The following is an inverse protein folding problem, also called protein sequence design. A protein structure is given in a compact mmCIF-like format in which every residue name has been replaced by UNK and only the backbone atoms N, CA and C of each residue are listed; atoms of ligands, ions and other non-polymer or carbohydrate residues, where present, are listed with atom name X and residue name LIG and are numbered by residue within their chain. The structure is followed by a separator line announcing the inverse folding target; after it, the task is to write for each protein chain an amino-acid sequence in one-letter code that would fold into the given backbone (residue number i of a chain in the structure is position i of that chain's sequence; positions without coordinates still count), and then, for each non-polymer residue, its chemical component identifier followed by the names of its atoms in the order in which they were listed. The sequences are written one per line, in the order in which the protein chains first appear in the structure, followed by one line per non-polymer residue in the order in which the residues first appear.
data_IF_150580574268
#
_entry.id   IF_150580574268
#
_cell.length_a   1.000
_cell.length_b   1.000
_cell.length_c   1.000
_cell.angle_alpha   90.00
_cell.angle_beta   90.00
_cell.angle_gamma   90.00
#
_symmetry.space_group_name_H-M   'P 1'
#
loop_
_entity.id
_entity.type
_entity.pdbx_description
1 polymer ?
#
# COMPACT_ATOMS: atom_id res chain seq x y z
N UNK A 1 39.71 -8.81 -18.49
CA UNK A 1 38.87 -7.83 -18.37
C UNK A 1 38.70 -7.31 -16.77
N UNK A 2 39.52 -6.46 -16.44
CA UNK A 2 39.84 -6.18 -15.02
C UNK A 2 38.78 -5.21 -14.51
N UNK A 3 38.15 -5.86 -13.60
CA UNK A 3 36.32 -4.43 -12.80
C UNK A 3 37.95 -4.05 -11.81
N UNK A 4 37.52 -3.12 -11.40
CA UNK A 4 38.12 -2.11 -10.65
C UNK A 4 37.17 -1.66 -9.65
N UNK A 5 37.54 -1.99 -8.67
CA UNK A 5 36.62 -1.80 -7.05
C UNK A 5 37.57 -0.52 -6.40
N UNK A 6 37.27 0.85 -6.04
CA UNK A 6 37.68 1.48 -4.98
C UNK A 6 36.54 1.37 -3.73
N UNK A 7 37.07 1.29 -3.11
CA UNK A 7 36.94 1.34 -1.59
C UNK A 7 37.62 2.25 -0.85
N UNK A 8 36.75 3.89 -0.21
CA UNK A 8 37.12 4.40 0.66
C UNK A 8 36.59 4.64 1.54
N UNK A 9 37.09 4.24 3.05
CA UNK A 9 36.91 4.01 4.16
C UNK A 9 36.60 5.68 4.79
N UNK A 10 35.97 5.89 5.49
CA UNK A 10 35.78 7.33 6.56
C UNK A 10 35.15 6.74 7.98
N UNK A 11 35.82 6.26 8.57
CA UNK A 11 35.36 5.90 10.26
C UNK A 11 36.04 7.06 10.34
N UNK A 12 35.44 7.83 12.05
CA UNK A 12 35.58 8.64 12.50
C UNK A 12 34.15 9.41 13.63
N UNK A 13 34.19 8.60 14.62
CA UNK A 13 33.76 9.33 15.85
C UNK A 13 32.84 10.12 16.13
N UNK A 14 31.35 9.45 16.52
CA UNK A 14 30.10 10.32 17.16
C UNK A 14 30.33 9.71 18.67
N UNK A 15 30.45 10.76 19.99
CA UNK A 15 30.05 10.27 21.10
C UNK A 15 29.30 11.25 21.42
N UNK A 16 28.46 11.19 22.38
CA UNK A 16 27.22 12.06 22.90
C UNK A 16 27.25 13.49 23.42
N UNK A 17 26.44 14.27 23.14
CA UNK A 17 26.31 15.66 24.35
C UNK A 17 25.21 14.59 25.22
N UNK A 18 25.82 15.51 26.58
CA UNK A 18 24.96 15.94 28.00
C UNK A 18 24.63 17.54 28.18
N UNK A 19 23.72 17.72 28.55
CA UNK A 19 23.00 18.92 28.67
C UNK A 19 23.72 19.67 30.35
N UNK A 20 24.14 20.72 30.02
CA UNK A 20 24.03 22.20 31.21
C UNK A 20 24.27 23.36 31.18
N UNK A 21 23.50 24.17 31.96
CA UNK A 21 22.94 25.46 32.05
C UNK A 21 23.81 26.32 32.03
N UNK A 22 23.94 27.87 31.26
CA UNK A 22 23.73 29.10 32.24
C UNK A 22 25.00 30.16 32.05
N UNK A 23 24.85 31.03 31.87
CA UNK A 23 24.70 32.40 32.03
C UNK A 23 25.84 32.89 31.28
N UNK A 24 25.41 34.23 30.33
CA UNK A 24 26.86 35.41 30.67
C UNK A 24 26.53 36.60 31.12
N UNK A 25 27.47 37.35 31.27
CA UNK A 25 28.16 37.84 30.32
C UNK A 25 29.31 38.55 31.07
N UNK A 26 30.44 39.44 30.04
CA UNK A 26 31.41 40.45 30.05
C UNK A 26 32.41 40.56 29.42
N UNK A 27 32.52 41.34 28.82
CA UNK A 27 33.98 42.42 27.91
C UNK A 27 35.01 41.52 27.26
N UNK A 28 35.08 42.31 26.29
CA UNK A 28 36.58 41.62 25.10
C UNK A 28 37.93 42.65 25.67
N UNK A 29 39.18 41.69 25.07
CA UNK A 29 39.79 43.29 24.12
C UNK A 29 39.73 42.41 23.06
N UNK A 30 39.56 43.35 21.69
CA UNK A 30 40.04 43.83 20.60
C UNK A 30 41.70 42.86 19.99
N UNK A 31 41.42 42.88 18.80
CA UNK A 31 42.03 42.87 18.00
C UNK A 31 42.72 41.92 16.59
N UNK A 32 41.65 41.66 15.90
CA UNK A 32 42.35 41.07 14.32
C UNK A 32 41.61 41.35 13.21
N UNK A 33 41.87 42.67 12.52
CA UNK A 33 40.88 42.99 11.39
C UNK A 33 40.92 42.01 9.89
N UNK A 34 39.81 41.57 9.69
CA UNK A 34 39.49 41.15 8.35
C UNK A 34 38.36 41.71 7.90
N UNK A 35 39.05 42.78 6.80
CA UNK A 35 38.32 43.56 5.93
C UNK A 35 36.58 42.90 5.34
N UNK A 36 35.96 43.51 6.15
CA UNK A 36 34.55 43.97 5.88
C UNK A 36 34.28 45.47 4.65
N UNK A 37 34.42 44.56 3.32
CA UNK A 37 34.20 45.41 2.32
C UNK A 37 32.62 46.15 2.58
N UNK A 38 32.87 47.68 3.04
CA UNK A 38 31.17 48.43 2.81
C UNK A 38 30.30 47.88 2.06
N UNK A 39 29.34 46.91 2.97
CA UNK A 39 27.83 46.69 1.97
C UNK A 39 27.57 48.26 1.44
N UNK A 40 27.26 48.58 0.32
CA UNK A 40 27.06 49.66 0.20
C UNK A 40 25.52 50.08 0.26
N UNK A 41 25.09 50.99 1.05
CA UNK A 41 23.89 51.15 0.81
C UNK A 41 22.79 51.24 0.12
N UNK A 42 21.91 49.79 -0.16
CA UNK A 42 21.39 49.40 -1.29
C UNK A 42 19.93 49.93 -0.32
N UNK A 43 19.15 50.62 -1.43
CA UNK A 43 17.75 50.83 -1.31
C UNK A 43 16.93 49.49 -0.86
N UNK A 44 16.02 49.95 0.19
CA UNK A 44 15.30 48.35 0.43
C UNK A 44 14.83 48.38 -0.54
N UNK A 45 14.96 46.49 -1.04
CA UNK A 45 14.55 45.97 -2.50
C UNK A 45 12.79 46.67 -2.48
N UNK A 46 12.78 46.60 -3.70
CA UNK A 46 11.09 47.05 -3.67
C UNK A 46 10.29 45.95 -3.91
N UNK A 47 8.98 46.45 -3.58
CA UNK A 47 7.76 46.18 -2.89
C UNK A 47 7.29 45.40 -3.89
N UNK A 48 6.92 44.23 -3.85
CA UNK A 48 5.79 43.30 -5.13
C UNK A 48 4.85 42.85 -4.74
N UNK A 49 3.56 43.35 -5.35
CA UNK A 49 2.31 42.82 -4.82
C UNK A 49 1.98 41.63 -5.18
N UNK A 50 1.58 40.81 -4.93
CA UNK A 50 0.64 39.37 -4.85
C UNK A 50 -0.54 38.96 -5.28
N UNK A 51 -0.62 39.09 -6.93
CA UNK A 51 -1.75 39.11 -7.58
C UNK A 51 -2.42 37.91 -6.90
N UNK A 52 -3.55 37.89 -6.50
CA UNK A 52 -5.05 36.92 -5.63
C UNK A 52 -5.26 35.83 -6.63
N UNK A 53 -4.45 35.30 -7.69
CA UNK A 53 -4.97 34.39 -8.60
C UNK A 53 -4.28 32.80 -7.90
N UNK A 54 -5.54 31.99 -7.61
CA UNK A 54 -5.10 30.91 -7.28
C UNK A 54 -4.46 29.71 -8.35
N UNK A 55 -3.37 29.27 -8.09
CA UNK A 55 -2.77 27.83 -8.64
C UNK A 55 -2.64 26.86 -8.06
N UNK A 56 -2.64 25.66 -8.59
CA UNK A 56 -2.32 24.34 -8.53
C UNK A 56 -0.85 23.69 -8.77
N UNK A 57 -0.01 23.17 -8.28
CA UNK A 57 0.96 22.18 -8.28
C UNK A 57 0.64 20.89 -8.28
N UNK A 58 1.71 20.40 -9.29
CA UNK A 58 1.44 19.42 -9.96
C UNK A 58 3.01 18.50 -9.50
N UNK A 59 3.08 17.89 -8.77
CA UNK A 59 5.00 17.40 -8.77
C UNK A 59 4.69 15.92 -9.75
N UNK A 60 4.45 16.22 -10.65
CA UNK A 60 4.64 14.77 -11.98
C UNK A 60 5.62 13.98 -11.57
N UNK A 61 5.70 12.28 -11.91
CA UNK A 61 6.57 11.43 -11.48
C UNK A 61 7.54 11.49 -12.31
N UNK A 62 7.06 12.03 -13.39
CA UNK A 62 7.82 11.03 -14.99
C UNK A 62 8.39 12.86 -14.99
N UNK A 63 9.58 13.38 -15.96
CA UNK A 63 10.59 14.43 -16.28
C UNK A 63 9.45 14.60 -17.80
N UNK A 64 8.94 15.61 -17.09
CA UNK A 64 8.31 16.47 -18.70
C UNK A 64 9.06 16.92 -19.67
N UNK A 65 8.65 16.03 -20.97
CA UNK A 65 9.55 16.91 -22.21
C UNK A 65 8.06 17.08 -23.22
N UNK A 66 6.64 16.58 -23.20
CA UNK A 66 5.90 17.42 -23.68
C UNK A 66 4.81 17.70 -22.77
N UNK A 67 3.74 18.77 -23.07
CA UNK A 67 2.91 18.74 -22.43
C UNK A 67 1.90 18.36 -22.33
N UNK A 68 1.12 17.95 -23.71
CA UNK A 68 0.40 17.16 -24.10
C UNK A 68 -0.02 16.00 -23.45
N UNK A 69 1.99 15.30 -23.94
CA UNK A 69 1.69 14.01 -23.15
C UNK A 69 1.21 14.04 -21.75
N UNK A 70 1.72 14.93 -21.05
CA UNK A 70 1.69 15.22 -19.29
C UNK A 70 0.42 15.38 -19.19
N UNK A 71 -0.80 16.27 -19.76
CA UNK A 71 -2.04 16.63 -19.93
C UNK A 71 -2.73 15.09 -19.52
N UNK A 72 -2.62 14.25 -20.63
CA UNK A 72 -3.25 12.94 -21.29
C UNK A 72 -2.73 11.68 -20.08
N UNK A 73 -1.81 12.19 -19.33
CA UNK A 73 -1.09 11.02 -18.18
C UNK A 73 -1.98 11.13 -17.30
N UNK A 74 -2.19 12.86 -16.80
CA UNK A 74 -3.78 13.26 -15.71
C UNK A 74 -4.83 12.62 -15.94
N UNK A 75 -5.21 11.85 -16.91
CA UNK A 75 -6.63 11.61 -17.83
C UNK A 75 -7.08 12.80 -18.52
N UNK A 76 -6.45 13.81 -19.26
CA UNK A 76 -6.43 14.94 -20.34
C UNK A 76 -7.27 15.81 -19.34
N UNK A 77 -7.60 17.24 -20.96
CA UNK A 77 -7.91 18.48 -20.27
C UNK A 77 -9.17 18.46 -19.07
N UNK A 78 -10.09 17.39 -19.87
CA UNK A 78 -11.60 17.31 -19.15
C UNK A 78 -11.55 17.02 -17.71
N UNK A 79 -10.32 16.16 -17.60
CA UNK A 79 -10.69 15.43 -15.64
C UNK A 79 -10.13 16.06 -15.37
N UNK A 80 -8.44 17.18 -15.37
CA UNK A 80 -8.14 18.47 -15.35
C UNK A 80 -9.51 19.06 -14.57
N UNK A 81 -9.83 19.83 -15.50
CA UNK A 81 -10.43 20.98 -15.11
C UNK A 81 -11.76 20.70 -14.49
N UNK A 82 -12.25 19.43 -14.47
CA UNK A 82 -13.09 19.00 -13.09
C UNK A 82 -12.23 18.77 -12.09
N UNK A 83 -11.12 17.95 -11.89
CA UNK A 83 -10.53 18.19 -10.53
C UNK A 83 -9.91 19.42 -9.92
N UNK A 84 -9.91 20.39 -10.97
CA UNK A 84 -9.55 22.22 -10.72
C UNK A 84 -11.03 22.60 -9.69
N UNK A 85 -12.21 22.13 -10.02
CA UNK A 85 -13.46 23.26 -9.54
C UNK A 85 -13.56 21.68 -8.06
N UNK A 86 -12.84 20.63 -7.86
CA UNK A 86 -13.07 20.73 -6.55
C UNK A 86 -12.80 20.87 -5.37
N UNK A 87 -13.38 21.42 -4.05
CA UNK A 87 -13.16 21.97 -3.02
C UNK A 87 -12.51 20.67 -2.39
N UNK A 88 -12.66 19.48 -1.85
CA UNK A 88 -12.14 19.01 -1.68
C UNK A 88 -10.99 18.41 -1.05
N UNK A 89 -10.14 19.03 0.16
CA UNK A 89 -9.21 18.57 1.02
C UNK A 89 -8.84 16.77 0.65
N UNK A 90 -9.42 16.19 -0.26
CA UNK A 90 -9.47 14.48 -0.12
C UNK A 90 -9.15 14.30 -1.37
N UNK A 91 -9.35 15.45 -2.62
CA UNK A 91 -9.48 15.01 -3.94
C UNK A 91 -7.88 14.84 -4.37
N UNK A 92 -8.22 13.35 -5.39
CA UNK A 92 -6.90 12.99 -5.83
C UNK A 92 -6.60 12.58 -7.05
N UNK A 93 -5.42 12.30 -8.12
CA UNK A 93 -5.87 12.41 -9.53
C UNK A 93 -4.78 11.49 -9.87
N UNK A 94 -4.84 10.23 -10.79
CA UNK A 94 -4.18 8.97 -11.08
C UNK A 94 -3.60 9.36 -12.23
N UNK A 95 -2.28 9.40 -12.25
CA UNK A 95 -1.09 9.64 -13.09
C UNK A 95 -0.78 8.45 -13.50
N UNK A 96 -1.50 8.22 -14.97
CA UNK A 96 -0.54 7.03 -16.09
C UNK A 96 0.74 7.28 -16.40
N UNK A 97 1.76 6.18 -15.84
CA UNK A 97 3.12 5.83 -16.92
C UNK A 97 2.59 5.61 -18.09
N UNK A 98 1.77 4.57 -18.60
CA UNK A 98 1.06 3.99 -19.74
C UNK A 98 0.28 4.26 -20.39
N UNK A 99 0.50 5.58 -21.40
CA UNK A 99 -0.39 6.38 -21.80
C UNK A 99 -1.16 5.15 -22.66
N UNK A 100 -0.62 4.38 -23.49
CA UNK A 100 -1.09 3.87 -24.53
C UNK A 100 -1.98 2.47 -23.90
N UNK A 101 -1.65 2.40 -22.51
CA UNK A 101 -2.53 0.83 -22.25
C UNK A 101 -3.70 1.60 -21.13
N UNK A 102 -4.91 1.14 -21.88
CA UNK A 102 -5.92 1.29 -20.85
C UNK A 102 -5.93 0.87 -19.74
N UNK A 103 -5.58 -0.27 -19.61
CA UNK A 103 -5.66 -1.39 -18.42
C UNK A 103 -4.60 -0.88 -17.18
N UNK A 104 -3.61 -0.35 -17.94
CA UNK A 104 -2.49 0.50 -16.83
C UNK A 104 -3.24 0.98 -15.30
N UNK A 105 -2.71 0.47 -14.29
CA UNK A 105 -3.34 0.75 -12.87
C UNK A 105 -2.54 2.46 -13.40
N UNK A 106 -3.24 3.50 -12.46
CA UNK A 106 -2.75 4.81 -12.41
C UNK A 106 -2.09 5.36 -11.07
N UNK A 107 -0.87 6.01 -11.06
CA UNK A 107 -0.57 6.27 -9.27
C UNK A 107 -1.06 7.55 -8.98
N UNK A 108 -1.94 7.25 -7.81
CA UNK A 108 -2.48 8.64 -7.09
C UNK A 108 -1.77 9.34 -6.43
N UNK A 109 -2.23 10.50 -6.65
CA UNK A 109 -1.75 11.83 -5.57
C UNK A 109 -2.10 11.97 -4.50
N UNK A 110 -1.54 12.65 -3.29
CA UNK A 110 -1.37 12.75 -2.11
C UNK A 110 -1.80 14.31 -2.46
N UNK A 111 -3.13 14.97 -1.64
CA UNK A 111 -3.42 15.98 -1.97
C UNK A 111 -2.47 17.03 -0.85
N UNK A 112 -1.45 17.76 -0.85
CA UNK A 112 -0.43 18.27 0.23
C UNK A 112 -1.26 19.60 0.24
N UNK A 113 -1.66 20.33 1.25
CA UNK A 113 -1.85 22.09 1.54
C UNK A 113 -0.82 22.54 1.67
N UNK A 114 -0.64 23.49 0.97
CA UNK A 114 0.74 24.58 0.56
C UNK A 114 0.33 25.86 0.38
N UNK A 115 1.41 26.72 0.91
CA UNK A 115 1.17 28.27 0.54
C UNK A 115 2.42 28.75 0.21
N UNK A 116 2.83 28.16 -1.21
CA UNK A 116 3.66 28.50 -2.01
C UNK A 116 3.23 29.88 -3.17
N UNK A 117 4.18 30.52 -3.93
CA UNK A 117 3.85 31.25 -4.87
C UNK A 117 4.71 30.85 -5.79
N UNK A 118 4.29 31.27 -6.66
CA UNK A 118 4.33 31.27 -8.59
C UNK A 118 5.03 32.46 -8.65
N UNK A 119 6.09 32.39 -9.42
CA UNK A 119 6.79 33.33 -9.74
C UNK A 119 7.02 33.50 -11.21
N UNK A 120 7.60 34.87 -11.85
CA UNK A 120 7.89 34.22 -13.24
C UNK A 120 9.13 35.38 -13.08
N UNK A 121 10.16 34.64 -13.72
CA UNK A 121 11.57 35.29 -13.85
C UNK A 121 11.63 35.38 -15.24
N UNK A 122 11.99 36.65 -15.75
CA UNK A 122 12.37 36.88 -17.66
C UNK A 122 13.36 37.33 -17.32
N UNK A 123 14.73 36.45 -18.20
CA UNK A 123 15.92 36.59 -18.15
C UNK A 123 16.29 36.96 -19.53
N UNK A 124 16.92 37.62 -20.00
CA UNK A 124 17.66 38.03 -21.50
C UNK A 124 17.53 36.37 -22.24
N UNK A 125 17.49 36.44 -23.57
CA UNK A 125 17.72 35.03 -24.20
C UNK A 125 19.65 35.37 -24.51
N UNK A 126 19.89 34.34 -23.92
CA UNK A 126 21.25 34.10 -24.32
C UNK A 126 21.94 33.29 -25.82
N UNK A 127 22.28 34.45 -26.79
CA UNK A 127 22.47 33.79 -27.92
C UNK A 127 23.26 33.36 -27.62
N UNK A 128 23.28 32.07 -28.87
CA UNK A 128 24.93 31.03 -28.70
C UNK A 128 26.15 31.20 -29.42
N UNK A 129 26.14 32.54 -29.37
CA UNK A 129 27.64 32.95 -30.41
C UNK A 129 28.18 32.87 -28.92
N UNK A 130 29.00 32.11 -29.10
CA UNK A 130 30.56 31.93 -28.41
C UNK A 130 31.35 33.24 -28.55
N UNK A 131 31.81 33.67 -27.05
CA UNK A 131 32.86 34.73 -27.12
C UNK A 131 33.95 34.06 -27.82
N UNK A 132 35.12 34.96 -28.77
CA UNK A 132 35.74 35.14 -29.18
C UNK A 132 37.13 34.50 -28.46
N UNK A 133 37.91 33.51 -28.36
CA UNK A 133 38.23 32.83 -27.17
C UNK A 133 39.40 34.07 -26.90
N UNK A 134 39.46 34.36 -25.71
CA UNK A 134 40.51 35.26 -25.04
C UNK A 134 40.15 36.40 -24.97
N UNK A 135 38.77 36.79 -24.66
CA UNK A 135 38.08 37.98 -24.56
C UNK A 135 37.77 38.12 -22.94
N UNK A 136 37.26 39.24 -21.98
CA UNK A 136 36.64 39.08 -20.65
C UNK A 136 35.55 39.84 -20.59
N UNK A 137 35.51 40.37 -22.00
CA UNK A 137 34.02 41.84 -22.22
C UNK A 137 32.76 40.96 -21.65
N UNK A 138 31.86 41.73 -21.19
CA UNK A 138 30.42 41.79 -20.85
C UNK A 138 29.53 40.71 -22.32
N UNK A 139 28.86 39.75 -21.94
CA UNK A 139 28.24 39.00 -22.78
C UNK A 139 26.82 39.71 -23.72
N UNK A 140 27.66 40.15 -24.91
CA UNK A 140 26.58 41.39 -25.86
C UNK A 140 25.36 40.64 -26.12
N UNK A 141 24.47 40.88 -25.84
CA UNK A 141 22.99 40.81 -26.78
C UNK A 141 22.60 41.39 -27.68
N UNK A 142 22.23 40.73 -28.67
CA UNK A 142 21.69 40.84 -29.93
C UNK A 142 20.40 41.34 -30.32
N UNK A 143 19.20 42.15 -30.12
CA UNK A 143 17.98 41.89 -30.94
C UNK A 143 17.81 41.47 -31.82
N UNK A 144 17.46 40.27 -32.16
CA UNK A 144 16.97 40.01 -32.80
C UNK A 144 15.61 40.73 -33.81
N UNK A 145 15.39 41.34 -34.73
CA UNK A 145 14.34 42.15 -35.23
C UNK A 145 13.37 41.00 -35.20
N UNK A 146 12.15 41.55 -35.36
CA UNK A 146 11.03 40.38 -35.84
C UNK A 146 10.62 40.42 -36.95
N UNK A 147 11.78 39.34 -37.58
CA UNK A 147 11.09 39.23 -39.20
C UNK A 147 10.11 37.94 -38.74
N UNK A 148 8.51 38.40 -39.35
CA UNK A 148 7.32 37.72 -39.29
C UNK A 148 7.80 36.20 -40.00
N UNK A 149 8.48 35.43 -39.33
CA UNK A 149 8.17 33.89 -39.19
C UNK A 149 7.03 33.07 -39.00
N UNK A 150 5.62 32.99 -39.72
CA UNK A 150 4.24 31.81 -39.30
C UNK A 150 4.48 30.77 -38.34
N UNK A 151 4.28 30.94 -37.12
CA UNK A 151 4.11 29.95 -36.14
C UNK A 151 3.87 29.04 -36.37
N UNK A 152 4.19 27.67 -37.01
CA UNK A 152 3.50 26.51 -37.35
C UNK A 152 3.55 25.81 -35.96
N UNK A 153 2.31 25.03 -35.46
CA UNK A 153 2.08 25.00 -33.79
C UNK A 153 3.56 23.52 -33.59
N UNK A 154 3.94 22.57 -34.58
CA UNK A 154 5.05 21.91 -34.20
C UNK A 154 6.31 23.27 -33.41
N UNK A 155 7.07 24.25 -34.09
CA UNK A 155 7.69 24.72 -33.16
C UNK A 155 7.22 25.68 -31.69
N UNK A 156 6.42 25.66 -31.16
CA UNK A 156 5.83 25.54 -29.89
C UNK A 156 6.69 24.73 -28.99
N UNK A 157 6.34 23.54 -29.47
CA UNK A 157 6.76 22.40 -28.66
C UNK A 157 8.08 22.33 -28.54
N UNK A 158 9.18 22.72 -29.56
CA UNK A 158 10.45 22.44 -29.46
C UNK A 158 11.09 23.45 -28.50
N UNK A 159 10.59 24.85 -28.85
CA UNK A 159 10.56 26.03 -27.96
C UNK A 159 10.31 25.47 -26.03
N UNK A 160 9.29 24.97 -26.05
CA UNK A 160 8.80 24.98 -24.79
C UNK A 160 9.89 23.85 -24.11
N UNK A 161 10.56 22.47 -25.18
CA UNK A 161 11.09 21.52 -24.48
C UNK A 161 12.78 21.96 -24.63
N UNK A 162 12.66 23.00 -25.19
CA UNK A 162 14.16 23.84 -25.43
C UNK A 162 14.77 24.89 -24.38
N UNK A 163 13.35 25.23 -23.39
CA UNK A 163 13.10 25.99 -22.17
C UNK A 163 13.38 25.05 -20.81
N UNK A 164 13.09 23.78 -20.96
CA UNK A 164 12.79 22.68 -19.59
C UNK A 164 14.13 22.19 -20.26
N UNK A 165 14.99 22.14 -20.81
CA UNK A 165 16.44 21.84 -20.47
C UNK A 165 17.76 22.51 -19.92
N UNK A 166 17.22 24.23 -19.59
CA UNK A 166 18.31 24.56 -18.67
C UNK A 166 18.36 24.20 -17.85
N UNK A 167 19.64 23.73 -17.04
CA UNK A 167 20.06 23.70 -15.77
C UNK A 167 19.21 24.68 -14.48
N UNK A 168 18.72 24.48 -13.52
CA UNK A 168 18.80 25.69 -12.42
C UNK A 168 19.78 26.48 -12.39
N UNK A 169 21.08 25.78 -12.22
CA UNK A 169 22.73 26.35 -12.39
C UNK A 169 22.73 27.57 -13.54
N UNK A 170 22.35 27.34 -14.61
CA UNK A 170 22.34 27.97 -15.59
C UNK A 170 21.68 29.48 -15.43
N UNK A 171 20.19 28.74 -14.96
CA UNK A 171 19.24 29.70 -14.67
C UNK A 171 19.64 31.06 -13.58
N UNK A 172 20.15 30.53 -12.38
CA UNK A 172 20.74 31.68 -12.05
C UNK A 172 22.24 32.44 -11.86
N UNK A 173 22.75 31.33 -12.61
CA UNK A 173 23.99 32.44 -13.92
C UNK A 173 23.27 33.64 -14.17
N UNK A 174 22.43 33.25 -14.98
CA UNK A 174 21.89 34.32 -15.77
C UNK A 174 21.58 35.51 -15.66
N UNK A 175 20.56 35.08 -13.87
CA UNK A 175 20.74 35.91 -13.20
C UNK A 175 21.40 36.80 -12.67
N UNK A 176 22.41 36.30 -12.21
CA UNK A 176 23.68 37.12 -11.57
C UNK A 176 24.60 37.92 -12.42
N UNK A 177 24.33 37.23 -13.65
CA UNK A 177 25.20 37.69 -15.03
C UNK A 177 24.24 38.91 -15.20
N UNK A 178 23.17 39.41 -15.30
CA UNK A 178 22.35 40.49 -15.62
C UNK A 178 21.59 40.96 -14.71
N UNK A 179 22.24 41.54 -13.65
CA UNK A 179 21.25 41.93 -12.29
C UNK A 179 20.63 43.03 -12.81
N UNK A 180 20.68 44.37 -14.00
CA UNK A 180 19.18 45.20 -14.66
C UNK A 180 18.66 44.70 -15.58
N UNK A 181 18.75 43.23 -15.80
CA UNK A 181 17.76 43.19 -16.98
C UNK A 181 17.17 41.74 -16.90
N UNK A 182 16.95 41.63 -16.00
CA UNK A 182 15.91 40.33 -15.47
C UNK A 182 14.59 40.78 -14.60
N UNK A 183 13.61 40.43 -15.51
CA UNK A 183 12.07 40.56 -14.73
C UNK A 183 11.97 39.73 -13.50
N UNK A 184 11.20 40.06 -12.45
CA UNK A 184 10.63 38.86 -11.57
C UNK A 184 9.28 39.69 -11.20
N UNK A 185 8.29 39.03 -11.85
CA UNK A 185 6.83 38.75 -11.09
C UNK A 185 6.24 37.90 -10.35
N UNK A 186 5.53 38.35 -9.41
CA UNK A 186 4.45 37.22 -8.55
C UNK A 186 3.47 37.09 -9.51
N UNK A 187 3.04 35.82 -9.83
CA UNK A 187 1.80 35.51 -10.76
C UNK A 187 1.06 34.72 -9.78
N UNK A 188 0.78 34.24 -8.63
CA UNK A 188 -0.09 33.92 -7.73
C UNK A 188 0.62 33.51 -6.58
N UNK A 189 -0.65 32.95 -5.79
CA UNK A 189 -0.79 31.57 -5.00
C UNK A 189 -0.98 30.22 -5.03
N UNK A 190 0.14 29.66 -4.50
CA UNK A 190 -0.55 27.63 -4.34
C UNK A 190 -0.96 27.26 -3.16
N UNK A 191 -2.23 27.07 -3.39
CA UNK A 191 -2.52 26.63 -2.28
C UNK A 191 -2.91 24.91 -1.72
N UNK A 192 -2.52 24.71 -2.92
CA UNK A 192 -2.37 22.95 -3.13
C UNK A 192 -1.43 22.82 -4.01
N UNK A 193 -0.75 21.30 -3.42
CA UNK A 193 0.24 20.83 -4.29
C UNK A 193 0.06 19.44 -4.30
N UNK A 194 0.04 18.44 -5.54
CA UNK A 194 -0.39 17.06 -5.63
C UNK A 194 0.66 16.38 -5.84
N UNK A 195 0.97 15.53 -4.96
CA UNK A 195 2.51 14.82 -5.01
C UNK A 195 1.84 13.03 -5.35
N UNK A 196 2.74 12.43 -6.16
CA UNK A 196 2.89 11.61 -6.42
C UNK A 196 4.12 10.47 -5.46
N UNK A 197 3.94 9.86 -4.58
CA UNK A 197 4.78 9.34 -3.52
C UNK A 197 4.16 7.80 -2.96
N UNK A 198 3.19 7.21 -3.35
CA UNK A 198 2.34 6.33 -3.36
C UNK A 198 3.32 5.52 -4.41
N UNK A 199 3.45 4.14 -3.73
CA UNK A 199 4.01 2.88 -4.33
C UNK A 199 2.88 2.99 -5.48
N UNK A 200 3.51 2.50 -6.90
CA UNK A 200 2.92 2.18 -8.55
C UNK A 200 2.28 0.84 -7.99
N UNK A 201 0.76 0.45 -8.09
CA UNK A 201 0.67 -0.95 -7.67
C UNK A 201 1.09 -1.93 -8.52
N UNK A 202 0.67 -3.47 -8.74
CA UNK A 202 1.12 -4.32 -9.66
C UNK A 202 0.45 -3.94 -10.93
N UNK A 203 0.71 -3.93 -12.34
CA UNK A 203 0.44 -3.94 -13.66
C UNK A 203 -0.05 -5.63 -13.73
N UNK A 204 -1.14 -5.99 -14.12
CA UNK A 204 -1.08 -7.00 -14.93
C UNK A 204 -1.42 -7.20 -16.29
N UNK A 205 -0.63 -7.94 -16.72
CA UNK A 205 0.36 -8.17 -18.26
C UNK A 205 -1.53 -9.54 -19.20
N UNK A 206 -2.39 -8.34 -19.88
CA UNK A 206 -3.24 -8.71 -20.20
C UNK A 206 -2.74 -10.15 -21.71
N UNK A 207 -1.62 -9.58 -22.24
CA UNK A 207 -0.99 -10.47 -23.48
C UNK A 207 -1.58 -11.99 -23.40
N UNK A 208 -1.31 -12.39 -22.59
CA UNK A 208 -1.53 -13.92 -22.81
C UNK A 208 -3.40 -13.99 -22.31
N UNK A 209 -4.01 -13.25 -21.65
CA UNK A 209 -5.39 -13.33 -21.46
C UNK A 209 -6.38 -13.37 -22.66
N UNK A 210 -7.27 -13.94 -22.74
CA UNK A 210 -7.66 -13.92 -24.30
C UNK A 210 -8.93 -13.18 -23.64
N UNK A 211 -9.16 -13.02 -23.03
CA UNK A 211 -11.09 -12.31 -22.64
C UNK A 211 -10.84 -10.68 -22.13
N UNK A 212 -9.59 -10.44 -21.63
CA UNK A 212 -9.33 -9.37 -21.91
C UNK A 212 -8.88 -8.58 -23.23
N UNK A 213 -8.06 -9.07 -23.98
CA UNK A 213 -8.13 -9.12 -25.20
C UNK A 213 -9.11 -8.96 -26.34
N UNK A 214 -10.61 -9.32 -26.42
CA UNK A 214 -11.59 -9.26 -26.77
C UNK A 214 -12.36 -8.39 -26.07
N UNK A 215 -12.47 -7.99 -25.10
CA UNK A 215 -12.93 -7.06 -23.94
C UNK A 215 -12.00 -5.73 -24.29
N UNK A 216 -10.88 -5.61 -24.69
CA UNK A 216 -9.78 -4.51 -25.05
C UNK A 216 -10.37 -4.23 -26.33
N UNK A 217 -10.28 -5.22 -27.59
CA UNK A 217 -10.87 -4.81 -28.62
C UNK A 217 -12.36 -4.39 -29.03
N UNK A 218 -13.28 -5.14 -28.42
CA UNK A 218 -14.38 -4.78 -28.17
C UNK A 218 -14.93 -3.38 -27.78
N UNK A 219 -14.27 -2.88 -26.79
CA UNK A 219 -14.92 -1.98 -25.50
C UNK A 219 -14.51 -0.54 -25.98
N UNK A 220 -12.96 -0.82 -25.70
CA UNK A 220 -11.94 0.30 -26.15
C UNK A 220 -12.07 0.67 -27.03
N UNK A 221 -12.24 0.29 -28.24
CA UNK A 221 -12.38 0.46 -29.49
C UNK A 221 -14.02 0.73 -29.99
N UNK A 222 -14.44 1.17 -30.49
CA UNK A 222 -15.34 1.85 -30.68
C UNK A 222 -15.91 1.45 -32.35
N UNK A 223 -15.84 -0.13 -32.54
CA UNK A 223 -15.96 -0.64 -33.95
C UNK A 223 -17.34 -1.20 -33.80
N UNK A 224 -18.41 -0.78 -33.74
CA UNK A 224 -19.83 -1.29 -33.89
C UNK A 224 -19.77 -2.79 -34.74
N UNK A 225 -19.19 -2.96 -35.96
CA UNK A 225 -19.67 -3.87 -36.77
C UNK A 225 -18.62 -5.50 -36.01
N UNK A 226 -18.07 -5.01 -35.31
CA UNK A 226 -17.29 -6.33 -34.49
C UNK A 226 -18.24 -6.68 -32.88
N UNK A 227 -18.64 -5.43 -32.13
CA UNK A 227 -19.97 -5.48 -31.29
C UNK A 227 -21.00 -6.34 -31.60
N UNK A 228 -21.29 -5.93 -32.74
CA UNK A 228 -22.91 -6.99 -33.16
C UNK A 228 -22.65 -8.11 -33.77
N UNK A 229 -21.52 -8.49 -34.58
CA UNK A 229 -21.06 -9.98 -34.58
C UNK A 229 -20.50 -10.52 -33.08
N UNK A 230 -20.25 -10.37 -31.94
CA UNK A 230 -19.50 -10.48 -30.59
C UNK A 230 -20.93 -11.56 -30.25
N UNK A 231 -20.17 -12.91 -29.95
CA UNK A 231 -21.05 -14.36 -29.07
C UNK A 231 -20.04 -14.79 -28.53
N UNK A 232 -20.86 -14.17 -27.22
CA UNK A 232 -20.30 -14.77 -25.76
C UNK A 232 -20.37 -16.76 -25.76
N UNK A 233 -18.86 -17.03 -25.73
CA UNK A 233 -18.56 -18.30 -26.15
C UNK A 233 -18.07 -19.33 -25.31
N UNK A 234 -19.15 -19.68 -24.16
CA UNK A 234 -18.70 -20.58 -23.02
C UNK A 234 -17.06 -21.66 -23.18
N UNK A 235 -17.13 -22.18 -24.27
CA UNK A 235 -16.26 -22.55 -24.67
C UNK A 235 -15.01 -21.78 -24.09
N UNK A 236 -14.70 -21.29 -24.82
CA UNK A 236 -13.76 -20.08 -24.93
C UNK A 236 -13.75 -19.14 -23.14
N UNK A 237 -14.69 -19.42 -22.09
CA UNK A 237 -14.65 -18.33 -21.12
C UNK A 237 -15.03 -19.63 -20.24
N UNK A 238 -13.89 -20.41 -19.60
CA UNK A 238 -14.44 -21.40 -19.00
C UNK A 238 -14.27 -20.64 -17.34
N UNK A 239 -15.98 -21.39 -16.67
CA UNK A 239 -15.90 -20.72 -15.47
C UNK A 239 -15.66 -20.94 -14.02
N UNK A 240 -14.57 -22.63 -14.61
CA UNK A 240 -14.27 -23.19 -13.49
C UNK A 240 -13.06 -23.77 -14.25
N UNK A 241 -12.03 -24.01 -13.52
CA UNK A 241 -10.72 -25.05 -13.50
C UNK A 241 -9.28 -24.19 -13.45
N UNK A 242 -8.36 -24.95 -14.03
CA UNK A 242 -7.32 -24.10 -14.08
C UNK A 242 -6.74 -23.26 -15.37
N UNK A 243 -7.87 -23.04 -16.36
CA UNK A 243 -8.12 -22.13 -17.43
C UNK A 243 -8.97 -21.24 -17.24
N UNK A 244 -9.69 -21.15 -15.88
CA UNK A 244 -10.74 -19.83 -15.43
C UNK A 244 -9.98 -18.63 -15.65
N UNK A 245 -10.44 -17.57 -16.32
CA UNK A 245 -9.30 -16.30 -16.01
C UNK A 245 -10.60 -15.10 -15.12
N UNK A 246 -10.31 -14.96 -14.00
CA UNK A 246 -11.16 -13.92 -13.50
C UNK A 246 -10.73 -12.64 -13.48
N UNK A 247 -9.65 -12.15 -13.98
CA UNK A 247 -8.54 -11.07 -14.17
C UNK A 247 -8.00 -10.34 -12.84
N UNK A 248 -7.56 -9.27 -13.25
CA UNK A 248 -6.92 -8.54 -11.99
C UNK A 248 -7.68 -7.63 -11.15
N UNK A 249 -7.64 -7.97 -9.60
CA UNK A 249 -8.14 -7.12 -8.89
C UNK A 249 -7.67 -5.35 -9.04
N UNK A 250 -8.91 -4.37 -8.71
CA UNK A 250 -8.69 -3.05 -9.28
C UNK A 250 -7.39 -2.26 -8.41
N UNK A 251 -7.14 -3.08 -7.28
CA UNK A 251 -5.94 -3.01 -6.71
C UNK A 251 -5.28 -4.17 -5.78
N UNK A 252 -3.77 -4.12 -6.01
CA UNK A 252 -2.89 -5.47 -5.39
C UNK A 252 -2.34 -5.12 -4.03
N UNK A 253 -1.91 -4.24 -3.97
CA UNK A 253 -1.67 -3.74 -2.85
C UNK A 253 -2.39 -3.05 -2.10
N UNK A 254 -2.14 -3.31 -0.56
CA UNK A 254 -3.48 -2.96 0.30
C UNK A 254 -2.58 -1.81 1.03
N UNK A 255 -1.11 -1.33 1.00
CA UNK A 255 -0.07 -0.23 1.41
C UNK A 255 0.25 0.48 0.11
N UNK A 256 -0.22 1.67 0.75
CA UNK A 256 0.40 2.48 -0.13
C UNK A 256 1.68 3.24 -0.17
N UNK A 257 2.21 3.18 0.97
CA UNK A 257 4.03 3.65 1.25
C UNK A 257 4.60 2.47 1.37
N UNK A 258 6.22 2.40 0.87
CA UNK A 258 6.80 1.29 1.40
C UNK A 258 7.29 1.23 2.51
N UNK A 259 7.35 0.08 2.97
CA UNK A 259 7.57 -0.58 4.60
C UNK A 259 9.52 -0.40 4.59
N UNK A 260 9.25 0.60 5.68
CA UNK A 260 10.79 0.72 5.67
C UNK A 260 11.86 -0.55 6.73
N UNK A 261 12.20 -1.51 6.19
CA UNK A 261 12.46 -2.76 6.53
C UNK A 261 13.80 -2.35 7.59
N UNK A 262 14.53 -1.47 7.50
CA UNK A 262 15.76 -0.81 8.14
C UNK A 262 16.62 -2.18 8.40
N UNK A 263 16.29 -3.11 7.78
CA UNK A 263 17.14 -4.53 7.64
C UNK A 263 17.83 -5.07 8.96
N UNK A 264 16.75 -4.45 9.99
CA UNK A 264 16.69 -4.76 11.05
C UNK A 264 16.45 -6.23 11.72
N UNK A 265 17.39 -6.85 12.49
CA UNK A 265 17.39 -8.22 13.33
C UNK A 265 16.15 -8.49 13.89
N UNK A 266 15.00 -9.52 13.33
CA UNK A 266 14.01 -9.94 13.90
C UNK A 266 14.15 -10.22 15.26
N UNK A 267 13.57 -9.21 16.13
CA UNK A 267 13.67 -9.22 17.30
C UNK A 267 13.24 -10.74 18.38
N UNK A 268 12.37 -11.59 18.03
CA UNK A 268 11.66 -12.57 18.07
C UNK A 268 12.81 -13.70 17.47
N UNK A 269 13.74 -13.59 17.04
CA UNK A 269 14.80 -14.61 16.80
C UNK A 269 15.67 -14.52 18.02
N UNK A 270 15.54 -15.79 18.99
CA UNK A 270 16.77 -16.48 19.71
C UNK A 270 17.49 -17.60 19.40
N UNK A 271 18.97 -17.50 20.17
CA UNK A 271 19.29 -18.38 19.78
C UNK A 271 19.55 -19.39 20.62
N UNK A 272 19.42 -20.58 20.55
CA UNK A 272 19.22 -21.88 21.32
C UNK A 272 20.52 -22.88 21.15
N UNK A 273 21.56 -23.02 22.11
CA UNK A 273 22.62 -23.70 21.68
C UNK A 273 22.21 -25.05 21.98
N UNK A 274 22.75 -25.71 20.77
CA UNK A 274 22.02 -27.42 20.86
C UNK A 274 23.19 -28.01 21.80
N UNK A 275 23.16 -29.48 21.88
CA UNK A 275 24.16 -30.32 22.17
C UNK A 275 25.89 -30.27 21.78
N UNK A 276 25.43 -29.94 20.42
CA UNK A 276 26.80 -29.86 19.25
C UNK A 276 26.94 -28.74 19.04
N UNK A 277 26.93 -27.68 19.99
CA UNK A 277 27.61 -26.39 20.05
C UNK A 277 27.13 -25.67 19.02
N UNK A 278 26.03 -25.52 17.87
CA UNK A 278 26.27 -24.49 16.94
C UNK A 278 24.84 -23.82 17.41
N UNK A 279 24.23 -22.75 17.22
CA UNK A 279 23.27 -21.80 18.34
C UNK A 279 22.51 -21.79 16.80
N UNK A 280 21.10 -22.54 17.27
CA UNK A 280 19.55 -22.13 16.18
C UNK A 280 19.19 -21.40 16.74
N UNK A 281 18.68 -20.68 15.31
CA UNK A 281 17.80 -19.57 15.67
C UNK A 281 16.66 -20.27 15.56
N UNK A 282 15.79 -19.68 16.48
CA UNK A 282 14.63 -19.90 16.87
C UNK A 282 13.31 -18.95 17.12
N UNK A 283 12.35 -19.09 16.27
CA UNK A 283 11.61 -17.91 16.15
C UNK A 283 10.53 -18.12 17.33
N UNK A 284 10.79 -17.20 18.13
CA UNK A 284 9.63 -17.29 19.24
C UNK A 284 8.55 -16.61 18.95
N UNK A 285 7.99 -15.61 17.74
CA UNK A 285 6.41 -15.58 17.55
C UNK A 285 5.85 -16.04 16.59
N UNK A 286 6.78 -17.32 16.60
CA UNK A 286 6.26 -18.56 15.71
C UNK A 286 4.52 -18.78 15.79
N UNK A 287 3.42 -18.71 15.46
CA UNK A 287 2.53 -19.25 15.95
C UNK A 287 2.81 -20.94 15.51
N UNK A 288 2.47 -22.11 16.84
CA UNK A 288 2.56 -23.30 16.02
C UNK A 288 1.63 -23.47 15.42
N UNK A 289 2.20 -24.41 14.69
CA UNK A 289 0.65 -25.10 13.60
C UNK A 289 0.17 -26.33 14.08
N UNK A 290 -1.22 -26.15 14.45
CA UNK A 290 -1.49 -27.04 15.05
C UNK A 290 -2.48 -28.16 13.99
N UNK A 291 -1.97 -29.28 14.13
CA UNK A 291 -2.91 -30.33 13.13
C UNK A 291 -4.20 -30.14 13.12
N UNK A 292 -5.11 -29.96 11.98
CA UNK A 292 -6.42 -30.11 12.36
C UNK A 292 -7.35 -31.35 11.05
N UNK A 293 -7.80 -32.34 11.39
CA UNK A 293 -8.41 -32.89 10.38
C UNK A 293 -9.55 -32.75 9.70
N UNK A 294 -9.48 -31.78 8.53
CA UNK A 294 -10.43 -30.92 7.94
C UNK A 294 -11.33 -32.10 6.40
N UNK A 295 -12.45 -32.95 6.52
CA UNK A 295 -12.99 -33.48 5.82
C UNK A 295 -13.96 -31.96 4.62
N UNK A 296 -13.88 -32.70 3.47
CA UNK A 296 -14.81 -31.90 2.25
C UNK A 296 -16.44 -32.11 3.17
N UNK A 297 -17.30 -31.02 2.74
CA UNK A 297 -19.00 -31.76 2.70
C UNK A 297 -19.25 -32.45 1.89
N UNK A 298 -18.41 -32.89 0.49
CA UNK A 298 -18.68 -33.64 -0.74
C UNK A 298 -18.06 -34.97 -0.64
N UNK A 299 -17.26 -35.24 0.49
CA UNK A 299 -16.31 -36.49 0.40
C UNK A 299 -17.67 -37.39 0.50
N UNK A 300 -16.92 -38.92 -0.29
CA UNK A 300 -17.35 -39.78 -0.08
C UNK A 300 -17.86 -40.13 1.47
N UNK A 301 -18.63 -41.31 1.73
CA UNK A 301 -19.01 -41.62 3.47
C UNK A 301 -17.80 -42.58 3.79
N UNK A 302 -16.97 -43.31 3.03
CA UNK A 302 -15.91 -44.16 3.03
C UNK A 302 -14.52 -43.13 3.52
N UNK A 303 -14.70 -41.81 2.86
CA UNK A 303 -13.44 -40.59 3.53
C UNK A 303 -13.83 -40.51 4.86
N UNK A 304 -14.68 -40.86 5.47
CA UNK A 304 -14.79 -40.42 6.60
C UNK A 304 -13.65 -40.83 7.53
N UNK A 305 -12.70 -40.38 8.25
CA UNK A 305 -11.91 -41.11 9.61
C UNK A 305 -12.61 -41.20 10.79
N UNK A 306 -12.47 -43.16 10.76
CA UNK A 306 -12.83 -43.45 11.93
C UNK A 306 -12.23 -43.49 13.07
N UNK A 307 -10.57 -43.11 12.85
CA UNK A 307 -9.53 -43.39 13.92
C UNK A 307 -8.68 -41.85 12.98
N UNK A 308 -7.53 -41.69 14.21
CA UNK A 308 -6.49 -40.90 13.56
C UNK A 308 -6.46 -40.96 12.44
N UNK A 309 -6.23 -40.13 11.38
CA UNK A 309 -5.68 -40.38 10.02
C UNK A 309 -3.85 -40.81 10.47
N UNK A 310 -3.66 -41.29 9.89
CA UNK A 310 -1.72 -41.69 9.93
C UNK A 310 -1.29 -40.63 9.22
N UNK A 311 -1.60 -39.81 8.34
CA UNK A 311 -1.26 -38.46 7.73
C UNK A 311 -1.81 -37.08 7.87
N UNK A 312 -1.48 -36.09 8.91
CA UNK A 312 0.06 -35.99 8.95
C UNK A 312 0.37 -36.56 10.40
N UNK A 313 1.49 -37.18 10.99
CA UNK A 313 1.78 -38.23 11.81
C UNK A 313 2.15 -37.01 13.25
N UNK A 314 1.02 -37.76 13.82
CA UNK A 314 0.78 -37.02 15.24
C UNK A 314 2.23 -37.88 16.08
N UNK A 315 1.79 -37.18 17.18
CA UNK A 315 3.38 -38.19 18.36
C UNK A 315 2.44 -38.71 19.60
N UNK A 316 2.79 -39.83 19.93
CA UNK A 316 1.78 -40.76 20.13
C UNK A 316 1.21 -39.97 22.01
N UNK A 317 0.34 -40.54 21.65
CA UNK A 317 -0.45 -39.63 23.65
C UNK A 317 0.40 -39.81 24.38
N UNK A 318 1.26 -40.82 24.81
CA UNK A 318 2.01 -41.41 25.71
C UNK A 318 3.87 -40.50 25.79
N UNK A 319 3.65 -39.60 24.76
CA UNK A 319 5.00 -38.45 24.54
C UNK A 319 4.52 -37.02 24.48
N UNK A 320 3.06 -36.76 25.35
CA UNK A 320 2.33 -35.77 25.62
C UNK A 320 2.84 -35.10 26.70
N UNK A 321 2.56 -34.27 27.21
CA UNK A 321 2.24 -33.19 28.69
C UNK A 321 1.50 -33.90 29.20
N UNK A 322 1.15 -34.07 30.58
CA UNK A 322 0.25 -34.60 31.50
C UNK A 322 -1.07 -33.94 31.14
N UNK A 323 -1.12 -32.97 31.31
CA UNK A 323 -1.90 -31.98 31.09
C UNK A 323 -2.52 -32.31 29.78
N UNK A 324 -2.04 -32.30 28.59
CA UNK A 324 -2.47 -32.29 27.11
C UNK A 324 -3.35 -33.85 27.51
N UNK A 325 -2.61 -34.70 27.56
CA UNK A 325 -3.33 -36.45 27.97
C UNK A 325 -4.71 -35.91 28.85
N UNK A 326 -4.98 -35.71 29.33
CA UNK A 326 -5.64 -35.12 30.44
C UNK A 326 -6.70 -34.32 29.76
N UNK A 327 -6.66 -33.72 29.37
CA UNK A 327 -7.91 -32.67 28.13
C UNK A 327 -8.05 -33.46 27.01
N UNK A 328 -7.05 -34.70 26.47
CA UNK A 328 -7.69 -35.02 25.11
C UNK A 328 -8.62 -36.35 25.80
N UNK A 329 -8.68 -37.15 27.19
CA UNK A 329 -9.80 -38.05 28.33
C UNK A 329 -11.07 -36.87 27.95
N UNK A 330 -10.81 -35.83 28.67
CA UNK A 330 -11.96 -35.17 29.05
C UNK A 330 -12.57 -34.75 27.66
N UNK A 331 -12.18 -34.57 26.82
CA UNK A 331 -12.72 -34.18 24.99
C UNK A 331 -13.62 -35.28 25.16
N UNK A 332 -12.85 -36.64 24.75
CA UNK A 332 -13.09 -38.08 24.16
C UNK A 332 -14.44 -38.10 25.30
N UNK A 333 -14.48 -37.84 26.92
CA UNK A 333 -15.71 -38.33 27.22
C UNK A 333 -16.99 -37.26 26.74
N UNK A 334 -16.38 -35.78 26.55
CA UNK A 334 -17.04 -35.09 26.34
C UNK A 334 -18.05 -35.20 24.88
N UNK A 335 -17.04 -35.70 23.99
CA UNK A 335 -17.72 -35.97 22.35
C UNK A 335 -18.33 -37.65 22.61
N UNK A 336 -18.62 -38.41 23.59
CA UNK A 336 -19.00 -39.36 24.13
C UNK A 336 -20.64 -39.00 24.50
N UNK A 337 -21.17 -38.04 25.45
CA UNK A 337 -21.78 -37.62 25.74
C UNK A 337 -22.78 -36.72 24.65
N UNK A 338 -22.01 -35.67 23.71
CA UNK A 338 -22.20 -35.12 22.77
C UNK A 338 -21.54 -35.28 21.32
N UNK A 339 -21.45 -36.17 20.28
CA UNK A 339 -20.70 -36.41 18.97
C UNK A 339 -20.31 -35.41 18.37
N UNK A 340 -20.99 -34.15 18.25
CA UNK A 340 -20.53 -33.09 17.29
C UNK A 340 -20.69 -31.63 18.24
N UNK A 341 -19.55 -30.77 18.23
CA UNK A 341 -19.55 -29.88 19.37
C UNK A 341 -18.96 -28.35 19.12
N UNK A 342 -19.36 -27.42 18.88
CA UNK A 342 -18.52 -25.97 18.68
C UNK A 342 -17.38 -26.14 19.43
N UNK A 343 -16.43 -24.86 19.03
CA UNK A 343 -15.72 -24.30 20.22
C UNK A 343 -15.75 -23.89 21.58
N UNK A 344 -17.21 -23.23 21.30
CA UNK A 344 -17.40 -22.58 22.58
C UNK A 344 -18.36 -23.22 23.22
N UNK A 345 -19.08 -24.51 22.76
CA UNK A 345 -20.05 -25.85 23.96
C UNK A 345 -18.68 -26.41 24.78
N UNK A 346 -17.75 -26.53 24.17
CA UNK A 346 -16.59 -26.81 24.29
C UNK A 346 -16.11 -26.20 25.64
N UNK A 347 -15.59 -25.05 25.58
CA UNK A 347 -15.08 -24.32 26.46
C UNK A 347 -16.55 -23.74 27.31
N UNK A 348 -17.42 -24.11 27.61
CA UNK A 348 -18.42 -24.48 28.58
C UNK A 348 -18.46 -25.30 29.63
N UNK A 349 -17.83 -26.19 28.99
CA UNK A 349 -17.46 -27.70 29.80
C UNK A 349 -16.36 -27.77 30.58
N UNK A 350 -15.65 -27.12 29.93
CA UNK A 350 -13.79 -27.74 30.43
C UNK A 350 -13.22 -26.08 30.79
N UNK A 351 -13.86 -25.10 30.63
CA UNK A 351 -13.54 -24.13 30.86
C UNK A 351 -12.31 -23.42 29.67
N UNK A 352 -12.48 -22.00 29.90
CA UNK A 352 -11.50 -21.18 29.08
C UNK A 352 -9.97 -21.20 29.20
N UNK A 353 -9.63 -21.56 30.45
CA UNK A 353 -7.90 -22.04 30.88
C UNK A 353 -7.30 -22.51 29.69
N UNK A 354 -7.94 -23.34 28.91
CA UNK A 354 -7.53 -24.64 28.46
C UNK A 354 -6.96 -24.37 26.80
N UNK A 355 -7.59 -23.07 26.36
CA UNK A 355 -7.64 -22.66 25.15
C UNK A 355 -6.71 -22.85 23.70
N UNK A 356 -5.71 -22.61 24.21
CA UNK A 356 -4.70 -22.60 23.53
C UNK A 356 -3.92 -24.43 23.01
N UNK A 357 -4.13 -25.58 24.63
CA UNK A 357 -4.16 -26.85 24.36
C UNK A 357 -5.16 -27.01 23.52
N UNK A 358 -6.01 -26.89 23.79
CA UNK A 358 -7.32 -27.45 22.78
C UNK A 358 -7.08 -27.68 21.44
N UNK A 359 -6.60 -26.86 20.81
CA UNK A 359 -6.33 -26.47 19.24
C UNK A 359 -5.41 -28.12 19.02
N UNK A 360 -4.25 -28.16 19.95
CA UNK A 360 -3.77 -29.48 20.12
C UNK A 360 -4.48 -31.04 20.23
N UNK A 361 -5.12 -30.74 21.35
CA UNK A 361 -6.30 -31.91 21.41
C UNK A 361 -7.10 -31.97 20.44
N UNK A 362 -7.42 -31.46 19.61
CA UNK A 362 -8.10 -31.51 18.66
C UNK A 362 -7.76 -32.70 17.23
N UNK A 363 -6.73 -32.51 17.05
CA UNK A 363 -6.23 -34.02 16.28
C UNK A 363 -6.36 -35.03 17.01
N UNK A 364 -6.08 -35.43 17.94
CA UNK A 364 -6.39 -36.90 18.78
C UNK A 364 -7.61 -37.25 18.77
N UNK A 365 -8.95 -36.60 18.90
CA UNK A 365 -10.16 -36.64 18.94
C UNK A 365 -11.09 -36.75 18.30
N UNK A 366 -11.04 -36.07 17.08
CA UNK A 366 -12.30 -35.69 15.63
C UNK A 366 -11.54 -35.60 14.64
N UNK A 367 -12.59 -34.53 13.56
CA UNK A 367 -12.42 -33.77 12.96
C UNK A 367 -13.42 -32.82 12.43
N UNK A 368 -13.37 -32.07 11.14
CA UNK A 368 -13.76 -30.96 11.41
C UNK A 368 -14.40 -30.57 9.88
N UNK A 369 -15.74 -30.10 9.21
CA UNK A 369 -15.76 -30.20 7.90
C UNK A 369 -15.48 -28.93 7.64
N UNK A 370 -14.58 -28.70 6.05
CA UNK A 370 -14.47 -27.48 6.03
C UNK A 370 -15.37 -26.40 5.38
N UNK A 371 -16.77 -26.62 4.42
CA UNK A 371 -17.56 -26.34 4.46
C UNK A 371 -18.99 -26.78 4.95
N UNK A 372 -20.12 -26.53 4.90
CA UNK A 372 -20.96 -27.04 4.96
C UNK A 372 -22.33 -26.78 6.62
N UNK A 373 -23.12 -27.81 6.96
CA UNK A 373 -24.40 -27.32 8.12
C UNK A 373 -23.95 -27.48 9.35
N UNK A 374 -22.60 -28.45 9.16
CA UNK A 374 -21.71 -28.12 10.57
C UNK A 374 -20.14 -28.05 10.72
N UNK A 375 -20.40 -26.95 9.48
CA UNK A 375 -19.09 -26.64 9.54
C UNK A 375 -18.19 -25.76 11.16
N UNK A 376 -17.09 -25.79 11.06
CA UNK A 376 -16.50 -25.20 12.39
C UNK A 376 -16.71 -26.29 14.03
N UNK A 377 -18.00 -27.29 13.77
CA UNK A 377 -17.86 -28.08 14.61
C UNK A 377 -17.22 -29.49 14.53
N UNK A 378 -16.48 -29.93 16.07
CA UNK A 378 -15.57 -31.11 15.77
C UNK A 378 -16.55 -32.15 16.18
N UNK A 379 -16.39 -33.14 15.27
CA UNK A 379 -16.85 -34.47 15.04
C UNK A 379 -16.03 -35.40 15.35
N UNK A 380 -16.44 -36.11 16.49
CA UNK A 380 -15.89 -37.23 17.04
C UNK A 380 -15.77 -38.31 15.59
N UNK A 381 -14.42 -38.59 15.42
CA UNK A 381 -14.35 -39.93 14.72
C UNK A 381 -15.36 -41.15 14.94
N UNK A 382 -15.33 -41.13 13.46
CA UNK A 382 -15.92 -42.56 13.52
C UNK A 382 -17.69 -42.14 12.99
N UNK A 383 -18.00 -41.32 13.32
CA UNK A 383 -19.37 -40.59 13.09
C UNK A 383 -19.17 -39.68 12.29
N UNK A 384 -20.74 -40.18 11.00
CA UNK A 384 -20.89 -39.44 9.42
C UNK A 384 -22.17 -38.33 9.89
N UNK A 385 -22.21 -36.89 10.45
CA UNK A 385 -23.68 -36.58 10.77
C UNK A 385 -24.51 -36.82 9.23
N UNK A 386 -23.74 -36.65 8.34
CA UNK A 386 -25.19 -36.64 7.22
C UNK A 386 -25.71 -38.42 7.35
N UNK A 387 -25.59 -40.10 7.63
CA UNK A 387 -26.05 -40.28 8.16
C UNK A 387 -27.41 -40.52 8.50
N UNK A 388 -27.48 -39.69 9.79
CA UNK A 388 -28.51 -40.01 10.44
C UNK A 388 -29.36 -38.61 11.11
N UNK A 389 -31.04 -38.33 10.39
CA UNK A 389 -31.33 -37.26 10.68
C UNK A 389 -30.93 -36.35 12.44
N UNK A 390 -30.99 -37.74 13.08
CA UNK A 390 -30.15 -37.04 14.86
C UNK A 390 -29.18 -36.11 14.93
N UNK A 391 -28.68 -35.87 13.87
CA UNK A 391 -27.46 -35.37 14.22
C UNK A 391 -27.30 -33.70 13.63
N UNK A 392 -29.05 -33.47 13.00
CA UNK A 392 -29.17 -32.04 12.35
C UNK A 392 -29.35 -31.05 13.49
N UNK A 393 -30.31 -31.52 15.07
CA UNK A 393 -30.01 -30.73 16.06
C UNK A 393 -28.49 -30.18 16.24
N UNK A 394 -27.15 -30.80 15.62
CA UNK A 394 -26.17 -30.16 15.67
C UNK A 394 -25.38 -29.22 15.02
N UNK A 395 -26.68 -28.48 14.05
CA UNK A 395 -26.21 -27.74 13.12
C UNK A 395 -25.53 -26.61 13.35
N UNK A 396 -24.74 -26.15 12.90
CA UNK A 396 -23.96 -24.72 12.98
C UNK A 396 -24.88 -23.31 12.32
N UNK A 397 -25.14 -22.80 12.82
CA UNK A 397 -25.81 -21.31 12.03
C UNK A 397 -24.50 -20.36 12.82
N UNK A 398 -24.36 -19.12 11.68
CA UNK A 398 -23.44 -18.19 11.90
C UNK A 398 -24.18 -16.78 12.36
N UNK A 399 -24.09 -15.71 12.76
CA UNK A 399 -24.52 -14.20 12.99
C UNK A 399 -23.44 -13.55 13.13
N UNK A 400 -23.28 -12.93 11.32
CA UNK A 400 -22.81 -11.72 11.52
C UNK A 400 -23.45 -9.97 11.95
N UNK A 401 -23.02 -10.18 13.50
CA UNK A 401 -23.69 -8.73 13.80
C UNK A 401 -23.14 -7.87 12.98
N UNK A 402 -24.47 -7.18 12.69
CA UNK A 402 -24.10 -5.62 11.74
C UNK A 402 -23.36 -4.82 13.14
N UNK A 403 -21.96 -4.53 13.51
CA UNK A 403 -21.35 -3.33 14.02
C UNK A 403 -22.33 -1.85 13.32
N UNK A 404 -23.19 -1.32 14.23
CA UNK A 404 -23.49 0.04 13.71
C UNK A 404 -22.62 0.58 12.86
N UNK A 405 -22.94 0.94 11.71
CA UNK A 405 -21.76 1.84 11.08
C UNK A 405 -22.46 3.04 11.28
N UNK A 406 -21.11 3.52 12.23
CA UNK A 406 -20.79 4.91 12.17
C UNK A 406 -21.02 5.49 10.82
N UNK A 407 -21.96 6.43 10.36
CA UNK A 407 -22.49 6.17 8.66
C UNK A 407 -21.34 6.57 7.59
N UNK A 408 -21.66 6.09 6.63
CA UNK A 408 -21.19 7.12 5.35
C UNK A 408 -20.89 8.17 5.53
N UNK A 409 -19.18 8.00 5.80
CA UNK A 409 -18.77 9.81 5.74
C UNK A 409 -17.27 9.64 6.38
N UNK A 410 -16.27 9.05 6.11
CA UNK A 410 -15.30 9.32 6.39
C UNK A 410 -14.22 8.19 5.89
N UNK A 411 -13.34 8.38 4.76
CA UNK A 411 -12.02 9.59 5.38
C UNK A 411 -10.63 8.42 6.15
N UNK A 412 -9.64 8.81 5.21
CA UNK A 412 -8.63 8.24 5.72
C UNK A 412 -8.14 9.08 7.40
N UNK A 413 -8.55 7.92 8.44
CA UNK A 413 -7.91 8.23 9.70
C UNK A 413 -6.13 8.54 9.76
N UNK A 414 -6.14 9.93 9.79
CA UNK A 414 -4.09 9.87 10.07
C UNK A 414 -4.53 9.50 11.59
N UNK A 415 -3.35 8.30 12.03
CA UNK A 415 -2.84 8.10 13.29
C UNK A 415 -2.03 9.39 13.56
N UNK A 416 -2.38 9.81 14.58
CA UNK A 416 -1.95 10.67 15.40
C UNK A 416 -1.89 9.47 16.44
N UNK A 417 -0.28 9.98 16.64
CA UNK A 417 0.21 8.90 17.93
C UNK A 417 -0.32 8.73 19.43
N UNK A 418 -1.14 8.09 19.43
CA UNK A 418 -1.52 7.08 21.32
C UNK A 418 -1.43 5.73 20.85
N UNK A 419 -0.57 5.25 22.07
CA UNK A 419 -0.51 3.89 22.01
C UNK A 419 -2.25 3.14 22.40
N UNK A 420 -2.42 2.51 20.87
CA UNK A 420 -3.68 2.30 21.01
C UNK A 420 -2.92 0.41 20.82
N UNK A 421 -3.14 -0.24 21.86
CA UNK A 421 -3.42 -1.39 21.87
C UNK A 421 -5.08 -1.81 21.30
N UNK A 422 -4.67 -2.38 19.86
CA UNK A 422 -5.24 -2.71 18.81
C UNK A 422 -6.54 -4.05 19.69
N UNK A 423 -7.57 -3.36 19.82
CA UNK A 423 -8.62 -4.28 20.14
C UNK A 423 -9.10 -4.50 18.84
N UNK A 424 -8.49 -5.90 18.31
CA UNK A 424 -8.44 -6.92 17.17
C UNK A 424 -9.54 -7.46 17.46
N UNK A 425 -10.96 -6.92 17.13
CA UNK A 425 -12.14 -6.73 16.71
C UNK A 425 -12.58 -8.30 17.70
N UNK A 426 -13.03 -7.94 19.27
CA UNK A 426 -13.16 -8.90 20.30
C UNK A 426 -14.79 -9.63 19.04
N UNK A 427 -14.13 -10.92 18.86
CA UNK A 427 -15.48 -11.59 18.40
C UNK A 427 -16.37 -11.82 19.35
N UNK A 428 -17.48 -10.90 19.75
CA UNK A 428 -18.33 -10.66 20.44
C UNK A 428 -19.07 -12.32 19.77
N UNK A 429 -18.47 -13.27 20.33
CA UNK A 429 -19.88 -14.96 20.59
C UNK A 429 -20.45 -14.10 21.50
N UNK A 430 -21.43 -14.05 20.84
CA UNK A 430 -22.87 -13.00 21.37
C UNK A 430 -23.94 -14.49 22.04
N UNK A 431 -23.88 -14.38 23.37
CA UNK A 431 -24.65 -15.15 24.89
C UNK A 431 -26.07 -15.68 23.80
N UNK A 432 -26.08 -16.51 23.02
CA UNK A 432 -27.64 -17.24 22.31
C UNK A 432 -27.56 -18.58 22.88
N UNK A 433 -27.82 -19.42 23.97
CA UNK A 433 -28.27 -20.62 24.39
C UNK A 433 -29.25 -20.86 24.24
N UNK A 434 -29.36 -22.01 23.08
CA UNK A 434 -30.90 -22.45 22.85
C UNK A 434 -30.35 -23.86 23.80
N UNK A 435 -31.32 -24.31 24.92
CA UNK A 435 -31.43 -24.92 25.18
C UNK A 435 -32.73 -25.98 24.57
N UNK A 436 -32.08 -27.29 24.48
CA UNK A 436 -32.96 -28.51 23.61
C UNK A 436 -34.00 -29.05 24.71
N UNK A 437 -34.77 -28.16 25.68
CA UNK A 437 -36.30 -28.71 25.51
C UNK A 437 -37.43 -27.87 24.93
N UNK A 438 -38.09 -28.33 24.27
CA UNK A 438 -39.23 -28.06 23.46
C UNK A 438 -39.21 -29.20 22.44
N UNK A 439 -39.97 -30.67 23.86
CA UNK A 439 -40.62 -32.05 23.29
C UNK A 439 -41.84 -31.10 23.14
N UNK A 440 -42.76 -30.64 21.98
CA UNK A 440 -43.93 -30.55 21.84
C UNK A 440 -44.44 -31.61 21.10
N UNK A 441 -44.81 -32.95 21.52
CA UNK A 441 -45.54 -33.74 21.47
C UNK A 441 -46.87 -33.44 19.77
N UNK A 442 -46.19 -33.57 18.82
CA UNK A 442 -47.06 -33.72 18.00
C UNK A 442 -47.55 -35.42 17.66
N UNK A 443 -48.30 -35.88 18.29
CA UNK A 443 -49.10 -37.07 17.98
C UNK A 443 -50.05 -37.02 16.83
N UNK A 444 -50.02 -37.54 15.31
CA UNK A 444 -50.89 -37.36 13.88
C UNK A 444 -52.11 -36.95 14.03
#
# INVERSE_FOLDING_TARGET
MSVSTEEEMIAGLVAPNEAQNGTAPAAAPNGMQDGIHPVENKEPPSWLSIPNEPFVSVEHPCIVHNIDNCIKSLGGERRLDRFLKLKDNKKSMGASLRLNDPMAQPVLSSFVKTQNLLIKVTVPKRTGRKRKRGCSDPFKFHEEVDGEKSESSEGKSEQIASRLKKKPQDLLRSMRDNPDSYKIQPVGTMEETHKFRSLPDYQYSITHNRTAQDFQEFFTKPQWSKLKNFQFDKSRYPASGAKADVGPCPQILSTSVPFNYAYRQNMYIKFHSTPHGQPLPINTSFSQKYIMHKVSPTCAPSSIPHRIPSYPPLPPESTLPDYLQNLIQDLRAALDARPIMTRRVIHNLLGRDVEYELKQAYAYVGYVFSAGPWREALVKFGVDPRSDPKYLAYQTIWFKLASKEQGAGAGVIEEEGGTGEGRRGEWMDSRIVFHPLLSASCVP
#
